data_IF_277037205430
#
_entry.id   IF_277037205430
#
_cell.length_a   1.000
_cell.length_b   1.000
_cell.length_c   1.000
_cell.angle_alpha   90.00
_cell.angle_beta   90.00
_cell.angle_gamma   90.00
#
_symmetry.space_group_name_H-M   'P 1'
#
loop_
_entity.id
_entity.type
_entity.pdbx_description
1 polymer ?
#
# COMPACT_ATOMS: atom_id res chain seq x y z
N UNK A 1 -48.38 -21.37 -2.26
CA UNK A 1 -48.33 -20.34 -1.42
C UNK A 1 -46.62 -20.39 -0.55
N UNK A 2 -46.02 -19.30 -0.85
CA UNK A 2 -44.36 -19.21 -0.03
C UNK A 2 -44.78 -18.56 1.28
N UNK A 3 -43.90 -19.76 1.63
CA UNK A 3 -43.37 -19.21 3.63
C UNK A 3 -42.84 -17.52 3.11
N UNK A 4 -42.91 -16.69 4.32
CA UNK A 4 -42.40 -15.44 4.27
C UNK A 4 -41.01 -15.87 5.37
N UNK A 5 -39.92 -15.81 5.01
CA UNK A 5 -38.64 -16.04 5.99
C UNK A 5 -38.24 -14.76 6.32
N UNK A 6 -38.82 -13.87 7.49
CA UNK A 6 -37.96 -12.58 7.55
C UNK A 6 -36.45 -13.18 8.45
N UNK A 7 -35.65 -12.55 6.82
CA UNK A 7 -34.07 -12.60 7.47
C UNK A 7 -33.84 -11.11 8.47
N UNK A 8 -33.86 -11.08 9.36
CA UNK A 8 -33.37 -9.79 10.11
C UNK A 8 -31.64 -10.20 9.83
N UNK A 9 -31.39 -9.34 9.29
CA UNK A 9 -30.01 -8.92 9.16
C UNK A 9 -29.50 -8.09 10.28
N UNK A 10 -28.60 -8.69 11.22
CA UNK A 10 -28.36 -7.86 11.99
C UNK A 10 -26.72 -7.49 12.30
N UNK A 11 -27.05 -5.66 12.26
CA UNK A 11 -26.20 -5.01 11.94
C UNK A 11 -25.34 -4.96 13.00
N UNK A 12 -24.54 -5.32 13.08
CA UNK A 12 -23.38 -5.39 14.51
C UNK A 12 -22.51 -3.63 13.77
N UNK A 13 -22.57 -3.03 14.01
CA UNK A 13 -22.10 -1.90 13.94
C UNK A 13 -20.79 -1.83 15.21
N UNK A 14 -19.48 -1.72 14.51
CA UNK A 14 -18.32 -1.33 15.78
C UNK A 14 -18.38 -0.29 15.65
N UNK A 15 -19.22 0.17 16.27
CA UNK A 15 -18.82 1.86 16.34
C UNK A 15 -17.71 2.39 16.84
N UNK A 16 -16.47 2.14 16.89
CA UNK A 16 -15.66 1.66 18.00
C UNK A 16 -14.23 2.30 16.64
N UNK A 17 -14.19 2.15 15.39
CA UNK A 17 -12.97 2.23 14.31
C UNK A 17 -13.86 3.65 13.33
N UNK A 18 -14.75 4.16 13.58
CA UNK A 18 -15.02 5.10 12.65
C UNK A 18 -14.29 6.39 13.00
N UNK A 19 -13.06 6.46 14.25
CA UNK A 19 -12.45 7.19 14.48
C UNK A 19 -11.31 7.43 13.84
N UNK A 20 -10.60 6.87 13.10
CA UNK A 20 -9.08 6.69 12.74
C UNK A 20 -9.04 7.00 11.00
N UNK A 21 -9.81 7.39 9.95
CA UNK A 21 -9.27 7.70 8.79
C UNK A 21 -9.97 8.98 8.67
N UNK A 22 -11.06 9.40 9.38
CA UNK A 22 -11.06 11.37 9.42
C UNK A 22 -9.80 11.50 10.01
N UNK A 23 -9.08 10.86 10.89
CA UNK A 23 -7.12 11.55 10.99
C UNK A 23 -6.16 11.50 9.74
N UNK A 24 -6.75 10.79 9.17
CA UNK A 24 -5.36 10.92 7.74
C UNK A 24 -5.91 12.18 7.19
N UNK A 25 -7.05 12.79 6.38
CA UNK A 25 -7.36 13.46 5.84
C UNK A 25 -7.21 14.52 6.64
N UNK A 26 -7.59 14.65 8.47
CA UNK A 26 -7.86 15.82 8.67
C UNK A 26 -6.10 15.99 9.56
N UNK A 27 -5.49 14.91 9.30
CA UNK A 27 -3.81 15.27 9.68
C UNK A 27 -2.79 15.82 8.10
N UNK A 28 -3.40 15.69 7.05
CA UNK A 28 -2.97 16.25 6.12
C UNK A 28 -3.69 17.90 5.88
N UNK A 29 -4.71 17.59 6.28
CA UNK A 29 -5.10 19.38 6.25
C UNK A 29 -4.28 20.34 7.71
N UNK A 30 -4.42 19.12 8.29
CA UNK A 30 -3.13 20.29 9.62
C UNK A 30 -2.03 20.50 9.26
N UNK A 31 -1.28 19.30 8.51
CA UNK A 31 -0.07 19.83 8.06
C UNK A 31 0.24 21.10 7.19
N UNK A 32 -1.24 20.82 6.23
CA UNK A 32 -1.30 22.00 5.13
C UNK A 32 -1.25 23.12 6.38
N UNK A 33 -1.99 23.32 6.94
CA UNK A 33 -2.87 24.35 7.61
C UNK A 33 -1.43 25.10 8.74
N UNK A 34 -0.67 24.47 8.70
CA UNK A 34 0.67 24.91 9.49
C UNK A 34 1.80 24.70 8.71
N UNK A 35 1.48 25.05 7.01
CA UNK A 35 2.63 25.39 6.02
C UNK A 35 3.17 24.14 6.20
N UNK A 36 3.54 22.83 6.39
CA UNK A 36 4.27 21.59 6.61
C UNK A 36 4.40 20.79 5.10
N UNK A 37 3.16 20.98 4.19
CA UNK A 37 3.14 20.48 2.76
C UNK A 37 3.96 21.14 1.90
N UNK A 38 5.01 20.37 1.39
CA UNK A 38 5.01 20.67 0.05
C UNK A 38 4.45 19.76 -0.97
N UNK A 39 4.06 20.03 -2.41
CA UNK A 39 3.34 19.56 -3.62
C UNK A 39 4.17 20.12 -4.40
N UNK A 40 4.53 18.47 -4.94
CA UNK A 40 5.59 18.67 -6.08
C UNK A 40 5.24 17.68 -6.95
N UNK A 41 5.75 17.91 -8.06
CA UNK A 41 5.69 16.65 -9.59
C UNK A 41 6.42 15.50 -9.19
N UNK A 42 6.26 14.39 -9.58
CA UNK A 42 6.91 12.98 -8.98
C UNK A 42 7.49 12.82 -10.30
N UNK A 43 8.59 13.41 -10.86
CA UNK A 43 9.97 13.68 -12.03
C UNK A 43 10.14 12.01 -12.40
N UNK A 44 9.75 11.06 -11.21
CA UNK A 44 10.74 10.23 -12.18
C UNK A 44 9.58 9.11 -12.35
N UNK A 45 8.35 9.48 -12.28
CA UNK A 45 7.47 8.85 -13.02
C UNK A 45 7.10 9.91 -14.11
N UNK A 46 6.59 10.90 -14.15
CA UNK A 46 6.28 11.93 -15.45
C UNK A 46 7.42 11.91 -16.54
N UNK A 47 6.60 12.49 -17.93
CA UNK A 47 7.68 12.31 -19.14
C UNK A 47 6.67 13.89 -19.88
N UNK A 48 7.38 13.81 -21.07
CA UNK A 48 6.81 14.95 -21.78
C UNK A 48 5.10 14.64 -22.35
N UNK A 49 4.80 13.56 -22.34
CA UNK A 49 3.13 12.99 -22.34
C UNK A 49 2.53 12.77 -20.66
N UNK A 50 1.44 12.68 -21.32
CA UNK A 50 -0.12 12.53 -19.83
C UNK A 50 0.62 11.69 -18.75
N UNK A 51 0.85 11.74 -17.98
CA UNK A 51 0.90 10.34 -16.89
C UNK A 51 0.40 10.79 -15.84
N UNK A 52 -0.52 9.92 -15.10
CA UNK A 52 -1.41 10.13 -14.28
C UNK A 52 -2.21 8.96 -13.78
N UNK A 53 -3.83 8.84 -13.07
CA UNK A 53 -4.33 7.57 -12.29
C UNK A 53 -3.22 7.19 -10.93
N UNK A 54 -2.22 7.32 -10.85
CA UNK A 54 -1.25 6.58 -9.92
C UNK A 54 -2.07 6.13 -8.60
N UNK A 55 -1.88 4.38 -8.30
CA UNK A 55 -1.85 4.03 -7.24
C UNK A 55 -0.94 2.77 -6.74
N UNK A 56 -0.88 3.05 -5.59
CA UNK A 56 0.03 1.88 -4.71
C UNK A 56 0.06 0.58 -4.38
N UNK A 57 0.52 0.12 -5.22
CA UNK A 57 0.67 -1.51 -4.53
C UNK A 57 0.81 -1.78 -3.24
N UNK A 58 0.04 -3.27 -2.84
CA UNK A 58 1.03 -3.99 -1.73
C UNK A 58 2.32 -4.49 -1.90
N UNK A 59 2.78 -4.63 -3.10
CA UNK A 59 4.18 -4.56 -3.28
C UNK A 59 4.72 -3.53 -3.09
N UNK A 60 4.40 -2.43 -2.83
CA UNK A 60 4.76 -1.10 -2.56
C UNK A 60 5.39 -0.42 -4.30
N UNK A 61 4.52 -0.77 -5.20
CA UNK A 61 5.35 -0.31 -6.44
C UNK A 61 4.14 0.66 -6.74
N UNK A 62 4.77 1.76 -7.59
CA UNK A 62 3.51 2.34 -8.14
C UNK A 62 2.66 1.67 -9.92
N UNK A 63 1.81 2.11 -10.00
CA UNK A 63 1.01 1.65 -11.21
C UNK A 63 0.89 3.32 -12.02
N UNK A 64 0.67 3.33 -13.02
CA UNK A 64 0.20 4.44 -13.21
C UNK A 64 -0.05 4.33 -14.95
N UNK A 65 -1.04 5.44 -15.49
CA UNK A 65 -1.89 5.58 -16.57
C UNK A 65 -0.25 6.42 -17.24
N UNK A 66 -0.09 5.95 -18.58
CA UNK A 66 0.76 6.86 -19.20
C UNK A 66 0.40 6.78 -20.82
N UNK A 67 0.59 7.94 -21.52
CA UNK A 67 0.70 8.16 -22.85
C UNK A 67 1.90 8.11 -23.96
N UNK A 68 2.83 8.12 -23.02
CA UNK A 68 4.03 7.49 -23.57
C UNK A 68 4.29 6.32 -24.41
N UNK A 69 5.60 6.72 -25.33
CA UNK A 69 5.53 6.02 -26.27
C UNK A 69 5.48 3.50 -25.91
N UNK A 70 5.07 3.30 -25.75
CA UNK A 70 5.14 1.81 -25.79
C UNK A 70 6.32 1.40 -26.25
N UNK A 71 7.37 1.17 -25.73
CA UNK A 71 8.87 0.55 -25.82
C UNK A 71 8.59 -0.93 -26.81
N UNK A 72 7.44 -1.80 -26.31
CA UNK A 72 7.37 -3.26 -27.10
C UNK A 72 7.23 -3.15 -28.64
N UNK A 73 6.03 -2.18 -28.98
CA UNK A 73 5.33 -1.86 -29.92
C UNK A 73 5.99 -0.79 -30.79
N UNK A 74 6.48 -1.00 -32.36
CA UNK A 74 6.97 0.32 -33.27
C UNK A 74 6.01 0.50 -34.34
N UNK A 75 4.55 0.23 -34.23
CA UNK A 75 3.57 0.86 -34.74
C UNK A 75 3.13 1.71 -34.61
N UNK A 76 2.62 2.45 -35.35
CA UNK A 76 2.38 4.10 -35.40
C UNK A 76 1.19 4.26 -34.84
N UNK A 77 0.33 3.34 -35.07
CA UNK A 77 -0.72 3.21 -35.06
C UNK A 77 -1.55 3.06 -33.62
N UNK A 78 -0.49 2.23 -32.99
CA UNK A 78 -0.92 1.95 -31.24
C UNK A 78 -0.27 3.33 -30.57
N UNK A 79 0.44 4.67 -31.13
CA UNK A 79 1.34 5.68 -30.66
C UNK A 79 0.38 6.33 -30.00
N UNK A 80 0.64 6.72 -29.30
CA UNK A 80 -0.40 8.09 -28.18
C UNK A 80 -1.40 7.09 -27.76
N UNK A 81 -1.71 5.39 -27.83
CA UNK A 81 -2.55 5.01 -26.45
C UNK A 81 -1.78 4.98 -24.97
N UNK A 82 -2.90 5.14 -24.79
CA UNK A 82 -2.54 4.81 -22.88
C UNK A 82 -2.66 3.64 -22.66
N UNK A 83 -1.45 3.17 -22.07
CA UNK A 83 -1.21 1.89 -21.21
C UNK A 83 -0.21 2.70 -19.35
N UNK A 84 -0.75 1.30 -18.97
CA UNK A 84 -0.35 1.06 -17.44
C UNK A 84 1.18 0.71 -17.20
N UNK A 85 2.11 1.54 -16.43
CA UNK A 85 2.92 1.43 -16.65
C UNK A 85 3.05 1.05 -15.23
N UNK A 86 3.94 0.35 -14.41
CA UNK A 86 4.67 -0.31 -13.28
C UNK A 86 6.02 0.73 -12.79
N UNK A 87 5.72 1.33 -12.50
CA UNK A 87 6.85 2.21 -11.20
C UNK A 87 7.29 1.61 -10.42
N UNK A 88 8.95 1.04 -10.31
CA UNK A 88 9.46 0.27 -8.88
C UNK A 88 10.50 1.66 -8.35
N UNK A 89 10.21 2.25 -7.49
CA UNK A 89 10.50 3.00 -6.19
C UNK A 89 11.88 2.63 -5.81
N UNK A 90 12.34 1.00 -6.01
CA UNK A 90 13.75 0.65 -5.79
C UNK A 90 14.81 1.44 -6.42
N UNK A 91 14.52 1.36 -8.25
CA UNK A 91 15.97 1.49 -8.45
C UNK A 91 15.33 2.47 -9.90
N UNK A 92 14.25 3.05 -9.30
CA UNK A 92 13.52 4.28 -10.02
C UNK A 92 13.52 4.10 -11.71
N UNK A 93 12.92 2.49 -11.75
CA UNK A 93 12.96 2.24 -13.61
C UNK A 93 11.26 2.01 -13.37
N UNK A 94 10.96 2.25 -14.71
CA UNK A 94 9.29 2.31 -14.89
C UNK A 94 9.41 1.00 -15.95
N UNK A 95 8.41 0.36 -15.84
CA UNK A 95 8.27 -1.27 -16.81
C UNK A 95 6.81 -1.24 -17.19
N UNK A 96 6.89 -1.66 -18.99
CA UNK A 96 5.48 -2.20 -19.57
C UNK A 96 5.43 -3.72 -19.33
N UNK A 97 4.29 -3.77 -19.32
CA UNK A 97 4.08 -5.22 -19.36
C UNK A 97 2.14 -5.57 -20.03
N UNK A 98 2.29 -6.62 -20.75
CA UNK A 98 1.32 -7.02 -21.33
C UNK A 98 0.32 -7.65 -20.21
N UNK A 99 0.82 -8.40 -18.89
CA UNK A 99 0.08 -8.00 -17.90
C UNK A 99 -1.34 -7.05 -17.66
N UNK A 100 -0.92 -5.75 -17.86
CA UNK A 100 -1.90 -4.67 -17.49
C UNK A 100 -2.38 -4.37 -18.84
N UNK A 101 -1.57 -4.37 -19.81
CA UNK A 101 -1.89 -3.40 -21.03
C UNK A 101 -1.84 -4.43 -22.12
N UNK A 102 -3.43 -4.34 -23.32
CA UNK A 102 -3.81 -5.07 -24.50
C UNK A 102 -2.88 -4.34 -25.51
N UNK A 103 -3.31 -4.36 -26.53
CA UNK A 103 -2.68 -3.26 -28.09
C UNK A 103 -3.97 -2.41 -28.09
N UNK A 104 -5.11 -2.15 -27.23
CA UNK A 104 -5.75 -1.04 -27.36
C UNK A 104 -5.44 -0.29 -25.79
N UNK A 105 -6.03 1.04 -25.73
CA UNK A 105 -5.89 2.14 -24.55
C UNK A 105 -6.51 1.44 -23.56
N UNK A 106 -5.25 1.00 -22.61
CA UNK A 106 -5.59 0.54 -21.02
C UNK A 106 -5.39 1.55 -20.08
N UNK A 107 -5.93 1.96 -19.43
CA UNK A 107 -5.95 3.07 -18.43
C UNK A 107 -6.26 2.46 -16.55
N UNK A 108 -5.41 2.69 -15.66
CA UNK A 108 -5.60 2.57 -13.97
C UNK A 108 -7.25 3.54 -14.19
N UNK A 109 -8.16 2.46 -13.54
CA UNK A 109 -9.39 3.32 -13.07
C UNK A 109 -9.73 2.86 -11.45
N UNK A 110 -8.77 2.34 -10.81
CA UNK A 110 -8.76 2.56 -9.44
C UNK A 110 -8.23 1.54 -8.51
N UNK A 111 -8.50 1.16 -7.39
CA UNK A 111 -8.23 0.63 -6.69
C UNK A 111 -8.79 -0.06 -5.46
N UNK A 112 -8.74 -1.06 -5.02
CA UNK A 112 -9.56 -1.92 -2.98
C UNK A 112 -8.99 -0.66 -2.51
N UNK A 113 -9.48 -0.16 -1.04
CA UNK A 113 -9.31 0.27 0.20
C UNK A 113 -7.74 -0.64 0.93
N UNK A 114 -7.91 -1.59 0.43
CA UNK A 114 -6.97 -2.92 1.04
C UNK A 114 -6.03 -3.50 -0.24
N UNK A 115 -6.04 -2.78 -1.04
CA UNK A 115 -5.27 -2.91 -2.08
C UNK A 115 -4.97 -4.08 -2.61
N UNK A 116 -6.12 -5.19 -2.62
CA UNK A 116 -6.23 -6.48 -2.76
C UNK A 116 -6.22 -6.71 -4.23
N UNK A 117 -6.87 -5.82 -5.46
CA UNK A 117 -7.78 -5.63 -6.29
C UNK A 117 -7.56 -4.15 -6.96
N UNK A 118 -6.97 -4.36 -8.07
CA UNK A 118 -6.94 -3.20 -8.78
C UNK A 118 -7.88 -3.62 -10.18
N UNK A 119 -8.36 -2.18 -10.69
CA UNK A 119 -9.07 -1.80 -11.37
C UNK A 119 -8.38 -1.69 -12.80
N UNK A 120 -8.91 -1.85 -13.74
CA UNK A 120 -8.35 -1.19 -15.03
C UNK A 120 -9.55 -0.93 -16.36
N UNK A 121 -9.46 0.25 -16.79
CA UNK A 121 -10.34 0.78 -17.64
C UNK A 121 -9.76 -0.04 -19.54
N UNK A 122 -10.32 -0.50 -19.75
CA UNK A 122 -10.14 -0.60 -21.76
C UNK A 122 -11.16 -0.74 -22.44
N UNK A 123 -10.55 0.43 -23.92
CA UNK A 123 -11.34 0.92 -24.56
C UNK A 123 -12.36 -0.23 -25.33
N UNK A 124 -11.79 -1.31 -25.36
CA UNK A 124 -12.29 -2.55 -26.49
C UNK A 124 -13.61 -2.53 -25.70
N UNK A 125 -14.79 -2.77 -27.16
CA UNK A 125 -16.45 -2.98 -26.78
C UNK A 125 -17.10 -1.88 -26.03
N UNK A 126 -16.45 -0.15 -26.12
CA UNK A 126 -16.80 0.72 -25.69
C UNK A 126 -16.66 0.98 -24.37
N UNK A 127 -15.72 0.42 -23.76
CA UNK A 127 -15.25 0.47 -22.54
C UNK A 127 -15.58 -0.06 -21.50
N UNK A 128 -15.04 -0.76 -20.05
CA UNK A 128 -15.03 -1.62 -19.75
C UNK A 128 -14.39 -1.82 -18.45
N UNK A 129 -14.60 -1.85 -16.91
CA UNK A 129 -13.81 -2.09 -15.84
C UNK A 129 -13.23 -4.03 -15.88
N UNK A 130 -12.00 -3.58 -15.71
CA UNK A 130 -11.53 -5.10 -14.94
C UNK A 130 -11.56 -4.87 -14.27
N UNK A 131 -11.08 -6.41 -13.40
CA UNK A 131 -10.26 -6.18 -12.26
C UNK A 131 -9.10 -7.21 -11.77
N UNK A 132 -8.07 -7.45 -11.20
CA UNK A 132 -6.92 -8.19 -10.75
C UNK A 132 -7.30 -9.29 -9.81
N UNK A 133 -8.21 -9.69 -9.05
CA UNK A 133 -8.49 -10.63 -8.24
C UNK A 133 -10.04 -10.20 -8.37
N UNK A 134 -11.02 -11.30 -7.60
CA UNK A 134 -12.33 -11.39 -6.33
C UNK A 134 -12.19 -10.65 -5.38
N UNK A 135 -12.60 -10.21 -4.40
CA UNK A 135 -12.69 -9.31 -3.33
C UNK A 135 -11.82 -9.88 -2.10
N UNK A 136 -11.77 -11.56 -2.42
CA UNK A 136 -11.19 -11.88 -1.65
C UNK A 136 -9.87 -11.89 -1.20
N UNK A 137 -9.38 -11.77 -2.51
CA UNK A 137 -7.55 -11.61 -2.65
C UNK A 137 -6.82 -12.96 -2.57
N UNK A 138 -7.96 -14.07 -2.59
CA UNK A 138 -7.28 -15.21 -2.58
C UNK A 138 -7.61 -16.15 -4.48
N UNK A 139 -8.57 -15.65 -4.93
CA UNK A 139 -8.59 -15.83 -6.51
C UNK A 139 -7.02 -15.45 -7.36
N UNK A 140 -6.21 -16.32 -7.27
CA UNK A 140 -5.11 -16.18 -8.48
C UNK A 140 -5.23 -15.90 -9.60
N UNK A 141 -6.15 -15.01 -10.46
CA UNK A 141 -6.29 -14.48 -12.07
C UNK A 141 -4.81 -14.11 -12.50
N UNK A 142 -4.08 -14.74 -13.56
CA UNK A 142 -3.07 -14.42 -14.23
C UNK A 142 -2.88 -12.88 -15.13
N UNK A 143 -4.60 -13.13 -15.64
CA UNK A 143 -4.73 -11.28 -15.75
C UNK A 143 -6.23 -10.77 -15.38
N UNK A 144 -6.50 -9.65 -16.02
CA UNK A 144 -7.85 -8.79 -15.50
C UNK A 144 -8.35 -9.63 -15.99
N UNK A 145 -9.85 -9.67 -15.42
CA UNK A 145 -11.37 -9.93 -16.32
C UNK A 145 -12.23 -8.85 -15.66
N UNK A 146 -13.10 -8.82 -16.74
CA UNK A 146 -13.90 -7.72 -16.87
C UNK A 146 -15.07 -8.53 -15.72
N UNK A 147 -15.10 -7.25 -15.29
CA UNK A 147 -16.33 -7.49 -14.09
C UNK A 147 -17.63 -7.84 -14.88
N UNK A 148 -18.51 -8.42 -14.02
CA UNK A 148 -20.43 -8.60 -14.88
C UNK A 148 -20.61 -7.56 -14.48
N UNK A 149 -21.92 -7.43 -15.00
CA UNK A 149 -23.30 -7.09 -15.39
C UNK A 149 -23.49 -7.25 -13.51
N UNK A 150 -24.13 -5.98 -12.68
CA UNK A 150 -25.17 -4.98 -13.16
C UNK A 150 -23.62 -3.86 -13.05
N UNK A 151 -22.34 -3.80 -12.91
CA UNK A 151 -21.11 -2.86 -13.07
C UNK A 151 -20.85 -2.58 -14.82
N UNK A 152 -20.26 -3.36 -15.23
CA UNK A 152 -20.28 -3.06 -16.64
C UNK A 152 -21.96 -3.08 -17.45
N UNK A 153 -22.10 -2.68 -18.42
CA UNK A 153 -23.35 -2.51 -19.22
C UNK A 153 -22.97 -2.44 -20.95
N UNK A 154 -23.88 -2.79 -21.44
CA UNK A 154 -23.17 -2.15 -22.94
C UNK A 154 -24.04 -1.10 -23.21
N UNK A 155 -25.31 -0.28 -23.01
CA UNK A 155 -25.40 1.06 -22.82
C UNK A 155 -24.66 1.87 -22.19
N UNK A 156 -23.92 1.70 -21.03
CA UNK A 156 -23.00 2.50 -20.56
C UNK A 156 -21.42 2.65 -20.46
N UNK A 157 -20.68 3.99 -20.00
CA UNK A 157 -19.06 3.41 -20.03
C UNK A 157 -18.91 3.36 -18.50
N UNK A 158 -17.99 2.76 -17.99
CA UNK A 158 -17.44 3.28 -16.59
C UNK A 158 -16.34 3.70 -16.41
N UNK A 159 -16.15 4.49 -15.80
CA UNK A 159 -14.24 5.04 -15.93
C UNK A 159 -13.52 4.96 -14.88
N UNK A 160 -14.04 4.77 -13.68
CA UNK A 160 -13.20 4.24 -12.21
C UNK A 160 -13.84 3.37 -11.25
N UNK A 161 -13.57 2.76 -10.83
CA UNK A 161 -13.97 1.85 -9.66
C UNK A 161 -13.45 1.58 -8.41
N UNK A 162 -13.63 1.48 -7.53
CA UNK A 162 -12.87 1.12 -6.24
C UNK A 162 -13.95 0.43 -4.97
N UNK A 163 -13.06 -0.18 -3.83
CA UNK A 163 -13.70 -1.08 -3.07
C UNK A 163 -13.28 -0.89 -1.70
N UNK A 164 -14.44 -1.07 -1.14
CA UNK A 164 -14.53 -1.13 0.56
C UNK A 164 -15.23 -2.54 1.45
N UNK A 165 -14.45 -3.46 1.90
CA UNK A 165 -14.98 -4.23 2.52
C UNK A 165 -16.00 -5.09 1.22
N UNK A 166 -17.01 -5.26 1.36
CA UNK A 166 -18.27 -5.75 0.27
C UNK A 166 -18.60 -5.09 -0.58
N UNK A 167 -18.36 -3.40 -0.23
CA UNK A 167 -18.88 -2.11 -1.08
C UNK A 167 -18.42 -1.46 -2.27
N UNK A 168 -19.03 -2.23 -3.76
CA UNK A 168 -17.91 -1.33 -4.94
C UNK A 168 -19.03 -0.53 -5.03
N UNK A 169 -17.94 0.81 -5.41
CA UNK A 169 -18.50 2.08 -5.90
C UNK A 169 -17.57 2.38 -6.96
N UNK A 170 -18.59 2.98 -7.88
CA UNK A 170 -17.95 2.73 -9.33
C UNK A 170 -18.31 4.18 -10.36
N UNK A 171 -17.92 5.03 -11.23
CA UNK A 171 -18.49 6.25 -11.88
C UNK A 171 -18.91 5.59 -13.58
N UNK A 172 -20.06 6.06 -13.84
CA UNK A 172 -20.74 5.84 -15.13
C UNK A 172 -21.54 6.49 -15.85
N UNK A 173 -21.60 6.93 -16.79
CA UNK A 173 -22.48 7.41 -17.42
C UNK A 173 -24.01 6.88 -17.81
N UNK A 174 -24.28 5.87 -17.62
CA UNK A 174 -25.53 5.06 -17.61
C UNK A 174 -27.02 6.36 -17.28
N UNK A 175 -28.22 5.85 -18.10
CA UNK A 175 -29.45 6.45 -18.36
C UNK A 175 -29.94 6.99 -16.52
N UNK A 176 -30.06 7.93 -16.30
CA UNK A 176 -30.87 8.44 -15.30
C UNK A 176 -29.92 9.26 -14.21
N UNK A 177 -28.96 9.18 -14.13
CA UNK A 177 -27.97 9.74 -13.47
C UNK A 177 -28.12 11.34 -13.56
N UNK A 178 -27.55 12.04 -12.67
CA UNK A 178 -27.83 13.98 -12.74
C UNK A 178 -26.88 14.66 -13.58
N UNK A 179 -25.87 13.94 -13.72
CA UNK A 179 -24.89 14.49 -14.64
C UNK A 179 -23.99 13.84 -15.82
N UNK A 180 -23.30 13.79 -16.56
CA UNK A 180 -22.36 13.37 -17.39
C UNK A 180 -21.75 11.88 -16.37
N UNK A 181 -21.48 11.74 -15.74
CA UNK A 181 -21.00 10.79 -15.10
C UNK A 181 -21.37 10.41 -13.28
N UNK A 182 -22.29 9.66 -13.36
CA UNK A 182 -22.80 9.30 -11.61
C UNK A 182 -21.68 8.53 -10.85
N UNK A 183 -21.85 8.75 -9.71
CA UNK A 183 -21.40 7.69 -8.67
C UNK A 183 -22.56 6.61 -8.55
N UNK A 184 -22.22 5.40 -8.40
CA UNK A 184 -22.89 4.37 -7.95
C UNK A 184 -22.06 3.38 -7.16
N UNK A 185 -23.06 2.29 -6.05
CA UNK A 185 -22.12 1.57 -5.17
C UNK A 185 -23.67 0.33 -5.27
N UNK A 186 -23.20 -0.68 -4.95
CA UNK A 186 -23.71 -2.09 -4.58
C UNK A 186 -22.60 -2.76 -3.88
N UNK A 187 -23.22 -4.02 -3.22
CA UNK A 187 -22.97 -4.76 -2.15
C UNK A 187 -22.72 -6.02 -3.88
N UNK A 188 -21.00 -6.33 -3.75
CA UNK A 188 -20.14 -7.28 -3.98
C UNK A 188 -20.10 -8.58 -3.55
N UNK A 189 -20.17 -9.69 -3.88
CA UNK A 189 -19.50 -10.87 -3.81
C UNK A 189 -18.26 -10.95 -4.06
N UNK A 190 -17.49 -11.87 -3.60
CA UNK A 190 -16.03 -12.55 -3.90
C UNK A 190 -16.01 -12.21 -5.26
N UNK A 191 -16.85 -12.65 -5.76
CA UNK A 191 -16.03 -12.73 -7.69
C UNK A 191 -16.63 -11.13 -8.20
N UNK A 192 -16.60 -10.20 -7.85
CA UNK A 192 -16.88 -8.87 -8.02
C UNK A 192 -18.48 -8.49 -8.41
N UNK A 193 -19.21 -9.74 -8.27
CA UNK A 193 -21.00 -9.83 -8.69
C UNK A 193 -21.29 -8.93 -8.11
N UNK A 194 -22.27 -7.53 -8.55
CA UNK A 194 -23.14 -6.88 -7.70
C UNK A 194 -24.23 -7.23 -7.46
N UNK A 195 -24.74 -7.56 -6.35
CA UNK A 195 -26.28 -7.63 -5.76
C UNK A 195 -27.48 -6.69 -6.63
N UNK A 196 -27.37 -5.67 -6.71
CA UNK A 196 -28.14 -4.12 -7.03
C UNK A 196 -26.70 -3.52 -6.81
N UNK A 197 -27.42 -2.48 -7.79
CA UNK A 197 -26.27 -0.71 -8.25
C UNK A 197 -27.67 0.36 -7.92
N UNK A 198 -27.13 1.25 -6.52
CA UNK A 198 -27.93 2.41 -6.24
C UNK A 198 -27.02 3.82 -6.65
N UNK A 199 -27.79 4.88 -7.24
CA UNK A 199 -27.13 5.67 -7.33
C UNK A 199 -26.79 6.40 -6.18
N UNK A 200 -25.84 7.16 -5.82
CA UNK A 200 -25.11 8.12 -4.63
C UNK A 200 -26.18 9.76 -5.13
N UNK A 201 -27.06 9.53 -4.79
CA UNK A 201 -27.54 10.85 -5.10
C UNK A 201 -27.59 12.12 -4.19
N UNK A 202 -26.75 11.87 -3.32
CA UNK A 202 -26.91 12.60 -2.39
C UNK A 202 -25.14 13.08 -2.74
N UNK A 203 -23.76 12.65 -3.33
CA UNK A 203 -22.65 13.11 -3.89
C UNK A 203 -23.02 13.45 -5.04
N UNK A 204 -23.73 12.76 -6.21
CA UNK A 204 -24.43 13.38 -7.46
C UNK A 204 -24.37 14.59 -7.71
N UNK A 205 -24.03 15.27 -8.81
CA UNK A 205 -24.80 16.63 -9.11
C UNK A 205 -24.94 16.58 -10.65
N UNK A 206 -25.49 18.10 -11.18
CA UNK A 206 -25.41 18.05 -12.69
C UNK A 206 -24.38 17.92 -13.22
N UNK A 207 -23.20 17.96 -12.36
CA UNK A 207 -21.89 17.76 -13.52
C UNK A 207 -21.34 16.49 -12.81
N UNK A 208 -19.80 16.35 -13.42
CA UNK A 208 -19.79 14.58 -13.59
C UNK A 208 -18.69 14.83 -12.40
N UNK A 209 -19.17 13.27 -11.85
CA UNK A 209 -18.62 12.64 -10.81
C UNK A 209 -17.46 11.16 -11.61
N UNK A 210 -16.13 11.62 -11.06
CA UNK A 210 -15.28 10.23 -11.59
C UNK A 210 -14.05 10.33 -10.93
N UNK A 211 -13.32 9.46 -11.33
CA UNK A 211 -11.68 9.11 -10.44
C UNK A 211 -12.10 8.41 -9.01
N UNK A 212 -13.12 7.95 -8.87
CA UNK A 212 -13.52 7.16 -7.63
C UNK A 212 -12.29 6.34 -7.01
N UNK A 213 -12.15 6.97 -5.86
CA UNK A 213 -11.04 5.94 -4.71
C UNK A 213 -12.22 5.98 -2.77
N UNK A 214 -11.51 4.71 -2.57
CA UNK A 214 -11.99 4.63 -1.06
C UNK A 214 -10.98 4.20 -0.16
N UNK A 215 -11.16 5.00 0.81
CA UNK A 215 -10.35 5.07 1.60
C UNK A 215 -10.64 3.97 3.12
N UNK A 216 -9.48 2.95 3.81
CA UNK A 216 -9.41 2.32 4.70
C UNK A 216 -10.51 2.19 5.86
N UNK A 217 -11.22 3.65 6.11
CA UNK A 217 -12.21 3.59 6.89
C UNK A 217 -13.62 3.72 6.19
N UNK A 218 -14.00 3.65 4.50
CA UNK A 218 -14.54 3.67 3.69
C UNK A 218 -15.15 5.38 3.44
N UNK A 219 -14.14 6.23 4.09
CA UNK A 219 -14.16 7.36 3.13
C UNK A 219 -14.09 7.35 1.35
N UNK A 220 -15.08 8.12 1.01
CA UNK A 220 -14.99 7.80 -0.28
C UNK A 220 -14.47 9.45 -0.81
N UNK A 221 -13.68 9.06 -1.87
CA UNK A 221 -12.53 10.01 -2.49
C UNK A 221 -13.45 10.20 -4.19
N UNK A 222 -13.48 11.61 -4.41
CA UNK A 222 -13.37 11.34 -6.28
C UNK A 222 -13.36 12.76 -6.35
N UNK A 223 -13.68 12.82 -7.68
CA UNK A 223 -13.42 13.77 -8.95
C UNK A 223 -14.44 14.29 -9.21
N UNK A 224 -14.41 16.18 -9.31
CA UNK A 224 -15.94 16.40 -9.93
C UNK A 224 -15.62 17.61 -10.07
N UNK A 225 -16.63 18.36 -11.69
CA UNK A 225 -15.93 19.58 -11.96
C UNK A 225 -17.00 20.45 -11.58
N UNK A 226 -18.15 20.37 -10.59
CA UNK A 226 -19.35 20.80 -9.58
C UNK A 226 -18.79 22.34 -9.77
N UNK A 227 -17.45 22.78 -9.65
CA UNK A 227 -17.11 24.11 -9.85
C UNK A 227 -16.37 24.56 -11.23
N UNK A 228 -16.56 23.89 -11.83
CA UNK A 228 -15.98 24.52 -13.60
C UNK A 228 -14.62 24.02 -13.66
N UNK A 229 -13.65 23.49 -13.07
CA UNK A 229 -12.54 22.40 -13.27
C UNK A 229 -12.75 21.21 -12.27
N UNK A 230 -11.96 20.34 -12.76
CA UNK A 230 -12.28 18.99 -11.87
C UNK A 230 -11.45 19.14 -10.64
N UNK A 231 -12.04 18.81 -9.47
CA UNK A 231 -11.14 18.88 -8.16
C UNK A 231 -11.43 17.59 -7.60
N UNK A 232 -11.23 17.52 -6.44
CA UNK A 232 -10.84 16.58 -5.43
C UNK A 232 -11.81 16.53 -3.88
N UNK A 233 -13.19 15.85 -4.27
CA UNK A 233 -14.07 15.86 -3.23
C UNK A 233 -13.76 14.73 -2.58
N UNK A 234 -14.25 14.56 -1.24
CA UNK A 234 -14.38 13.80 -0.07
C UNK A 234 -16.49 13.41 0.50
N UNK A 235 -16.63 12.33 0.66
CA UNK A 235 -18.00 11.84 1.48
C UNK A 235 -17.65 10.75 2.06
N UNK A 236 -18.58 10.50 3.15
CA UNK A 236 -18.29 9.56 4.25
C UNK A 236 -19.93 9.02 4.54
N UNK A 237 -19.92 7.56 4.67
CA UNK A 237 -21.37 6.95 4.60
C UNK A 237 -21.67 6.77 6.56
N UNK A 238 -22.26 7.52 6.60
CA UNK A 238 -22.65 7.90 8.43
C UNK A 238 -23.67 6.56 8.61
N UNK A 239 -23.82 5.57 8.19
CA UNK A 239 -24.77 4.58 8.42
C UNK A 239 -26.07 4.12 7.42
N UNK A 240 -26.36 5.11 7.28
CA UNK A 240 -27.61 5.10 6.04
C UNK A 240 -27.88 5.45 4.94
N UNK A 241 -26.60 7.08 4.73
CA UNK A 241 -26.47 8.15 3.56
C UNK A 241 -24.93 8.36 3.57
N UNK A 242 -24.68 8.65 2.18
CA UNK A 242 -23.32 9.60 1.99
C UNK A 242 -23.75 11.44 2.70
N UNK A 243 -22.67 11.62 3.04
CA UNK A 243 -22.54 12.99 3.34
C UNK A 243 -22.72 14.00 2.41
N UNK A 244 -23.06 15.28 2.30
CA UNK A 244 -23.03 16.03 1.30
C UNK A 244 -21.40 16.08 0.86
N UNK A 245 -21.23 16.50 -0.25
CA UNK A 245 -19.36 16.31 -0.70
C UNK A 245 -18.98 17.62 0.06
N UNK A 246 -17.79 17.27 0.26
CA UNK A 246 -17.19 18.39 1.03
C UNK A 246 -15.36 18.58 -0.09
N UNK A 247 -14.88 19.56 -0.75
CA UNK A 247 -14.19 19.73 -1.31
C UNK A 247 -12.35 19.64 -0.19
N UNK A 248 -11.57 18.94 -0.76
CA UNK A 248 -10.41 18.88 -0.29
C UNK A 248 -9.43 19.86 -0.13
N UNK A 249 -9.14 20.17 0.79
CA UNK A 249 -8.59 21.61 1.68
C UNK A 249 -6.97 22.10 1.22
N UNK A 250 -5.99 20.29 1.22
CA UNK A 250 -4.84 20.74 0.80
C UNK A 250 -4.00 20.40 -0.43
N UNK A 251 -5.50 21.20 -1.32
CA UNK A 251 -4.92 21.79 -2.76
C UNK A 251 -4.70 23.16 -2.59
N UNK A 252 -3.22 22.93 -3.16
CA UNK A 252 -2.89 25.02 -2.79
C UNK A 252 -3.61 25.71 -4.60
N UNK A 253 -4.10 26.87 -4.14
CA UNK A 253 -4.22 27.82 -4.21
C UNK A 253 -4.00 27.94 -6.15
N UNK A 254 -2.74 27.37 -6.21
CA UNK A 254 -1.63 27.27 -7.58
C UNK A 254 -2.35 26.74 -8.33
N UNK A 255 -3.15 25.66 -7.96
CA UNK A 255 -4.04 24.15 -9.09
C UNK A 255 -5.34 25.10 -9.47
N UNK A 256 -5.61 25.93 -9.11
CA UNK A 256 -6.56 26.72 -8.72
C UNK A 256 -7.72 26.57 -10.55
N UNK A 257 -6.75 26.79 -11.64
CA UNK A 257 -6.96 26.78 -12.77
C UNK A 257 -6.17 25.80 -13.93
N UNK A 258 -6.31 24.45 -13.06
CA UNK A 258 -6.03 23.23 -13.65
C UNK A 258 -6.90 22.19 -13.28
N UNK A 259 -6.99 21.20 -13.88
CA UNK A 259 -7.92 19.66 -13.45
C UNK A 259 -6.95 19.46 -12.58
N UNK A 260 -7.21 18.91 -11.19
CA UNK A 260 -6.92 18.10 -10.25
C UNK A 260 -7.94 16.79 -9.97
N UNK A 261 -7.47 15.87 -10.41
CA UNK A 261 -7.75 14.25 -10.69
C UNK A 261 -7.36 13.10 -9.69
N UNK A 262 -7.64 12.00 -10.16
CA UNK A 262 -7.31 10.81 -9.11
C UNK A 262 -6.64 10.82 -7.47
N UNK A 263 -7.15 11.90 -6.65
CA UNK A 263 -7.00 11.52 -5.46
C UNK A 263 -6.82 10.93 -4.73
N UNK A 264 -5.71 9.95 -4.65
CA UNK A 264 -5.18 9.01 -3.44
C UNK A 264 -4.84 9.05 -2.31
N UNK A 265 -4.93 8.69 -1.13
CA UNK A 265 -4.23 9.31 -0.19
C UNK A 265 -3.64 7.80 0.74
N UNK A 266 -2.68 7.67 1.16
CA UNK A 266 -2.37 6.44 1.84
C UNK A 266 -1.46 7.27 3.72
N UNK A 267 -2.15 7.33 4.46
CA UNK A 267 -1.81 7.76 5.78
C UNK A 267 -1.38 9.23 5.63
N UNK A 268 -0.44 9.57 5.49
CA UNK A 268 0.87 10.67 5.03
C UNK A 268 1.26 11.36 3.52
N UNK A 269 0.58 10.12 3.02
CA UNK A 269 1.27 10.78 1.36
C UNK A 269 0.40 10.37 0.76
N UNK A 270 -0.26 11.38 0.05
CA UNK A 270 -0.87 11.33 -1.55
C UNK A 270 -0.52 11.63 -2.83
N UNK A 271 -1.33 11.29 -3.59
CA UNK A 271 -0.67 11.26 -4.96
C UNK A 271 -2.48 11.86 -5.86
N UNK A 272 -2.04 12.65 -6.85
CA UNK A 272 -3.30 12.83 -7.50
C UNK A 272 -2.59 13.51 -9.01
N UNK A 273 -3.33 13.78 -9.51
CA UNK A 273 -2.61 14.51 -11.68
C UNK A 273 -3.23 15.40 -11.98
N UNK A 274 -2.70 16.51 -12.45
CA UNK A 274 -2.81 17.72 -12.67
C UNK A 274 -2.12 18.08 -14.14
N UNK A 275 -3.23 19.14 -14.62
CA UNK A 275 -2.63 19.37 -16.02
C UNK A 275 -2.20 20.94 -15.90
N UNK A 276 -1.32 21.28 -15.01
CA UNK A 276 -0.99 22.57 -14.51
C UNK A 276 0.19 22.57 -14.94
N UNK A 277 0.63 21.71 -15.69
CA UNK A 277 1.79 21.75 -16.61
C UNK A 277 1.30 21.83 -18.13
N UNK A 278 0.05 21.81 -18.62
CA UNK A 278 -0.19 21.44 -19.79
C UNK A 278 -0.70 20.17 -20.14
N UNK A 279 0.17 18.95 -20.16
CA UNK A 279 -0.17 17.72 -19.87
C UNK A 279 -0.51 17.24 -18.46
N UNK A 280 -1.08 16.18 -18.33
CA UNK A 280 -1.37 15.68 -16.69
C UNK A 280 -0.17 14.97 -16.72
N UNK A 281 0.04 15.40 -15.50
CA UNK A 281 1.27 15.41 -14.36
C UNK A 281 1.11 14.82 -12.87
N UNK A 282 1.60 13.16 -12.49
CA UNK A 282 1.35 13.04 -11.55
C UNK A 282 2.19 14.15 -10.35
N UNK A 283 1.62 14.11 -8.79
CA UNK A 283 1.95 15.27 -8.13
C UNK A 283 1.85 14.57 -6.54
N UNK A 284 2.84 14.87 -5.69
CA UNK A 284 2.67 13.92 -4.52
C UNK A 284 2.68 15.43 -3.66
N UNK A 285 2.89 14.90 -2.10
CA UNK A 285 3.60 15.75 -0.87
C UNK A 285 4.87 15.24 -0.44
N UNK A 286 5.38 15.58 0.20
CA UNK A 286 6.73 16.04 1.16
C UNK A 286 5.70 16.60 2.28
N UNK A 287 6.80 16.57 3.33
CA UNK A 287 6.12 16.98 4.47
C UNK A 287 7.31 17.33 5.25
N UNK A 288 7.20 19.15 5.36
CA UNK A 288 8.69 19.55 6.18
C UNK A 288 8.32 19.51 7.66
N UNK A 289 9.78 18.64 8.26
CA UNK A 289 9.82 17.92 9.33
C UNK A 289 10.19 18.98 10.03
N UNK A 290 9.68 19.37 11.10
CA UNK A 290 10.35 20.55 12.37
C UNK A 290 11.78 20.40 12.30
N UNK A 291 13.13 20.80 12.38
CA UNK A 291 14.35 20.89 12.39
C UNK A 291 14.31 20.80 14.14
N UNK A 292 13.82 20.07 15.01
CA UNK A 292 14.56 20.68 16.68
C UNK A 292 15.78 20.67 16.67
N UNK A 293 16.44 22.27 16.63
CA UNK A 293 17.81 22.47 16.73
C UNK A 293 17.92 21.50 17.62
N UNK A 294 18.61 20.84 17.57
CA UNK A 294 19.80 19.89 18.78
C UNK A 294 20.52 21.15 19.50
N UNK A 295 19.67 21.60 20.64
CA UNK A 295 20.73 22.42 21.69
C UNK A 295 21.80 21.71 21.80
N UNK A 296 22.88 22.11 21.19
CA UNK A 296 24.32 21.44 21.57
C UNK A 296 24.57 21.73 23.04
N UNK A 297 24.71 21.18 23.98
CA UNK A 297 24.24 21.35 25.67
C UNK A 297 25.90 22.15 26.02
N UNK A 298 25.37 23.84 26.40
CA UNK A 298 26.62 24.33 26.95
C UNK A 298 27.44 23.01 27.53
N UNK A 299 28.61 22.98 26.85
CA UNK A 299 29.75 22.14 27.35
C UNK A 299 30.51 22.91 28.37
N UNK A 300 30.13 22.66 30.11
CA UNK A 300 30.34 23.03 31.11
C UNK A 300 31.54 21.70 31.31
N UNK A 301 33.18 22.57 30.91
CA UNK A 301 34.10 21.58 30.86
C UNK A 301 34.60 21.07 32.63
N UNK A 302 33.88 19.78 32.73
CA UNK A 302 33.87 18.54 33.42
C UNK A 302 35.64 18.33 33.06
N UNK A 303 36.58 18.16 33.30
CA UNK A 303 37.81 17.25 33.34
C UNK A 303 37.25 16.30 33.18
N UNK A 304 36.60 15.35 32.59
CA UNK A 304 36.75 13.84 32.21
C UNK A 304 37.76 13.47 31.49
N UNK A 305 38.58 12.70 32.35
CA UNK A 305 40.09 12.47 31.85
C UNK A 305 38.95 11.03 30.97
N UNK A 306 39.77 11.02 29.58
CA UNK A 306 39.19 10.78 28.61
C UNK A 306 39.47 8.96 28.79
N UNK A 307 38.74 8.28 29.00
CA UNK A 307 38.03 7.10 28.71
C UNK A 307 36.99 6.63 27.58
N UNK A 308 37.91 6.78 26.42
CA UNK A 308 37.05 6.21 24.78
C UNK A 308 36.31 5.27 25.37
N UNK A 309 34.93 5.54 25.50
CA UNK A 309 33.85 4.34 25.70
C UNK A 309 34.30 3.54 24.77
N UNK A 310 34.73 2.33 25.32
CA UNK A 310 34.85 0.56 24.37
C UNK A 310 33.19 0.38 23.90
N UNK A 311 33.61 0.98 22.21
CA UNK A 311 32.28 0.49 21.52
C UNK A 311 32.55 -1.15 21.54
N UNK A 312 31.08 -1.69 21.78
CA UNK A 312 31.15 -2.99 21.96
C UNK A 312 31.39 -3.99 20.58
N UNK A 313 32.17 -4.80 20.26
CA UNK A 313 32.03 -5.72 18.99
C UNK A 313 31.04 -5.83 18.36
N UNK A 314 29.57 -5.81 18.95
CA UNK A 314 28.44 -5.97 18.29
C UNK A 314 28.18 -4.45 18.08
N UNK A 315 28.17 -3.28 18.74
CA UNK A 315 27.68 -2.06 18.33
C UNK A 315 28.46 -1.55 16.93
N UNK A 316 29.83 -1.88 17.01
CA UNK A 316 30.47 -1.61 15.72
C UNK A 316 29.90 -2.55 14.58
N UNK A 317 29.62 -3.72 15.10
CA UNK A 317 29.18 -4.52 14.08
C UNK A 317 27.37 -4.07 13.12
N UNK A 318 27.07 -3.32 14.50
CA UNK A 318 25.63 -2.94 14.21
C UNK A 318 25.31 -1.99 12.73
N UNK A 319 26.36 -1.07 13.02
CA UNK A 319 27.19 0.34 12.60
C UNK A 319 27.45 0.08 11.56
N UNK A 320 28.57 -0.51 11.25
CA UNK A 320 28.84 -1.60 9.69
C UNK A 320 27.40 -1.89 9.07
N UNK A 321 26.90 -2.43 9.87
CA UNK A 321 25.50 -3.49 8.76
C UNK A 321 24.86 -1.95 8.48
N UNK A 322 24.32 -1.15 9.51
CA UNK A 322 23.66 0.58 9.14
C UNK A 322 24.27 0.94 7.79
N UNK A 323 25.37 1.17 7.49
CA UNK A 323 26.48 1.96 6.59
C UNK A 323 26.31 1.17 5.30
N UNK A 324 26.08 -0.20 5.23
CA UNK A 324 26.27 -0.99 4.73
C UNK A 324 24.51 -0.84 3.84
N UNK A 325 23.82 -0.70 4.83
CA UNK A 325 22.32 -1.10 4.15
C UNK A 325 21.94 0.51 3.35
N UNK A 326 22.46 1.89 4.10
CA UNK A 326 22.30 2.72 3.31
C UNK A 326 23.28 2.78 2.25
N UNK A 327 24.10 1.80 2.07
CA UNK A 327 24.97 2.15 1.02
C UNK A 327 24.52 1.04 -0.43
N UNK A 328 23.44 -0.21 0.00
CA UNK A 328 23.09 -0.68 -0.64
C UNK A 328 21.04 0.00 -1.14
N UNK A 329 20.62 0.29 -2.02
CA UNK A 329 19.10 0.91 -2.13
C UNK A 329 18.11 0.72 -1.67
N UNK A 330 18.16 0.23 -0.67
CA UNK A 330 17.26 -0.80 0.53
C UNK A 330 16.76 0.05 1.93
N UNK A 331 16.21 1.36 2.20
CA UNK A 331 16.51 1.85 3.69
C UNK A 331 15.04 1.11 4.34
N UNK A 332 15.37 0.68 5.54
CA UNK A 332 14.34 0.11 6.32
C UNK A 332 13.42 0.41 6.48
N UNK A 333 12.15 -0.02 6.37
CA UNK A 333 10.64 0.67 6.76
C UNK A 333 9.48 -0.02 7.72
N UNK A 334 10.09 -1.25 7.90
CA UNK A 334 9.19 -2.60 8.72
C UNK A 334 10.13 -3.49 8.95
N UNK A 335 10.52 -3.92 9.68
CA UNK A 335 11.21 -5.26 10.02
C UNK A 335 10.59 -6.13 10.87
N UNK A 336 10.49 -7.17 10.80
CA UNK A 336 9.92 -8.38 11.33
C UNK A 336 11.52 -9.52 11.98
N UNK A 337 11.52 -9.79 13.37
CA UNK A 337 12.22 -10.89 13.71
C UNK A 337 11.61 -12.12 13.77
N UNK A 338 12.26 -12.99 13.05
CA UNK A 338 11.82 -14.60 13.60
C UNK A 338 13.00 -14.73 14.57
N UNK A 339 12.59 -15.18 15.16
CA UNK A 339 13.62 -15.80 16.70
C UNK A 339 13.76 -17.43 16.76
N UNK A 340 13.50 -18.53 15.65
CA UNK A 340 13.01 -19.49 15.83
C UNK A 340 12.83 -20.50 14.37
N UNK A 341 13.49 -21.43 14.27
CA UNK A 341 12.35 -22.29 13.51
C UNK A 341 12.75 -23.67 13.99
N UNK A 342 11.41 -24.51 14.26
CA UNK A 342 11.69 -26.10 14.68
C UNK A 342 11.04 -26.83 14.10
N UNK A 343 11.11 -27.55 14.29
CA UNK A 343 10.20 -29.26 13.83
C UNK A 343 9.62 -29.95 15.18
N UNK A 344 10.34 -29.65 16.30
CA UNK A 344 9.85 -30.53 17.55
C UNK A 344 9.17 -29.31 18.75
N UNK A 345 9.50 -28.12 18.37
CA UNK A 345 8.92 -27.39 19.14
C UNK A 345 7.59 -26.63 18.39
N UNK A 346 6.17 -27.08 18.86
CA UNK A 346 5.36 -26.82 18.54
C UNK A 346 4.17 -26.09 18.59
N UNK A 347 4.32 -25.28 20.00
CA UNK A 347 3.81 -24.21 20.28
C UNK A 347 4.36 -23.28 20.72
N UNK A 348 3.56 -22.01 21.17
CA UNK A 348 3.92 -21.03 21.91
C UNK A 348 4.85 -21.30 23.16
N UNK A 349 4.14 -21.73 24.01
CA UNK A 349 4.46 -22.06 25.68
C UNK A 349 5.48 -23.11 25.59
N UNK A 350 5.83 -24.15 24.46
CA UNK A 350 6.56 -24.96 24.49
C UNK A 350 7.67 -24.05 23.81
N UNK A 351 7.74 -23.34 23.45
CA UNK A 351 8.63 -21.94 22.31
C UNK A 351 9.30 -21.40 24.09
N UNK A 352 8.49 -20.58 24.69
CA UNK A 352 8.34 -19.93 25.82
C UNK A 352 8.94 -20.38 26.74
N UNK A 353 8.69 -21.54 27.35
CA UNK A 353 9.51 -22.51 28.69
C UNK A 353 11.14 -22.51 27.89
N UNK A 354 11.60 -23.03 26.55
CA UNK A 354 12.88 -23.67 26.43
C UNK A 354 13.39 -22.17 26.09
N UNK A 355 12.59 -21.00 26.25
CA UNK A 355 13.56 -19.50 25.97
C UNK A 355 13.08 -18.51 26.38
N UNK A 356 13.65 -18.25 28.24
CA UNK A 356 12.69 -17.88 29.02
C UNK A 356 12.69 -16.13 28.96
N UNK A 357 13.93 -15.42 27.42
CA UNK A 357 13.78 -14.21 27.57
C UNK A 357 12.95 -13.63 26.52
N UNK A 358 11.74 -15.02 25.90
CA UNK A 358 10.62 -14.04 25.08
C UNK A 358 9.50 -14.83 25.67
N UNK A 359 9.59 -15.00 27.31
CA UNK A 359 8.21 -15.26 28.17
C UNK A 359 6.97 -13.94 28.41
N UNK A 360 7.44 -13.33 28.42
CA UNK A 360 6.69 -11.51 28.19
C UNK A 360 6.34 -11.49 26.45
N UNK A 361 7.16 -11.88 25.81
CA UNK A 361 6.90 -11.72 24.58
C UNK A 361 5.74 -11.73 24.02
N UNK A 362 5.10 -11.08 22.93
CA UNK A 362 4.09 -11.63 21.74
C UNK A 362 4.62 -12.20 20.71
N UNK A 363 4.00 -13.39 20.43
CA UNK A 363 5.09 -14.22 19.53
C UNK A 363 3.49 -14.68 18.90
N UNK A 364 3.87 -14.74 17.25
CA UNK A 364 3.04 -15.44 16.64
C UNK A 364 3.66 -16.57 15.83
N UNK A 365 3.35 -17.89 15.13
CA UNK A 365 3.61 -18.81 14.55
C UNK A 365 3.31 -18.69 13.10
N UNK A 366 4.07 -18.98 12.52
CA UNK A 366 3.76 -19.63 10.73
C UNK A 366 4.40 -20.78 11.10
N UNK A 367 3.55 -21.45 9.62
CA UNK A 367 4.57 -23.18 9.41
C UNK A 367 4.67 -23.07 8.01
N UNK A 368 5.69 -24.17 7.58
CA UNK A 368 6.01 -24.64 6.77
C UNK A 368 6.22 -26.03 6.10
N UNK A 369 5.55 -26.68 5.24
CA UNK A 369 5.38 -28.02 5.04
C UNK A 369 6.68 -28.51 3.67
N UNK A 370 7.45 -29.19 4.12
CA UNK A 370 8.53 -29.21 3.13
C UNK A 370 8.56 -30.63 2.36
N UNK A 371 7.79 -31.10 2.78
CA UNK A 371 6.82 -32.62 1.89
C UNK A 371 5.76 -32.78 2.34
N UNK A 372 4.65 -33.41 1.56
CA UNK A 372 3.39 -33.65 1.65
C UNK A 372 3.16 -34.77 2.68
N UNK A 373 4.24 -34.89 3.67
CA UNK A 373 3.82 -35.38 4.88
C UNK A 373 4.08 -34.97 5.96
N UNK A 374 3.22 -34.98 7.16
CA UNK A 374 2.99 -33.88 8.26
C UNK A 374 4.07 -34.10 9.37
N UNK A 375 5.02 -34.84 9.17
CA UNK A 375 6.42 -35.06 9.80
C UNK A 375 7.28 -33.97 9.68
N UNK A 376 7.49 -33.49 8.34
CA UNK A 376 8.02 -32.53 7.89
C UNK A 376 8.11 -31.24 7.48
N UNK A 377 6.94 -30.62 9.09
CA UNK A 377 6.60 -29.45 8.93
C UNK A 377 7.56 -28.97 9.99
N UNK A 378 8.18 -27.38 9.54
CA UNK A 378 8.79 -27.10 10.58
C UNK A 378 8.15 -25.31 10.60
N UNK A 379 8.09 -25.29 11.99
CA UNK A 379 7.33 -23.90 12.92
C UNK A 379 8.23 -22.69 13.37
N UNK A 380 7.67 -21.98 12.38
CA UNK A 380 8.92 -20.33 12.60
C UNK A 380 8.15 -19.95 13.75
N UNK A 381 8.93 -19.32 14.51
CA UNK A 381 8.38 -18.42 15.55
C UNK A 381 8.60 -16.66 15.16
N UNK A 382 7.83 -15.73 14.86
CA UNK A 382 7.70 -14.42 15.16
C UNK A 382 7.77 -13.71 16.39
N UNK A 383 8.34 -12.61 16.12
CA UNK A 383 8.03 -11.79 17.24
C UNK A 383 6.59 -10.81 16.62
N UNK A 384 5.37 -10.81 17.34
CA UNK A 384 4.41 -10.11 16.52
C UNK A 384 4.04 -8.60 16.97
N UNK A 385 5.30 -7.99 16.58
CA UNK A 385 5.54 -6.68 16.88
C UNK A 385 6.52 -6.47 15.45
N UNK A 386 6.25 -5.12 14.75
CA UNK A 386 6.84 -4.42 14.00
C UNK A 386 7.29 -3.10 14.17
N UNK A 387 8.47 -3.84 13.98
CA UNK A 387 10.11 -2.58 13.91
C UNK A 387 10.31 -1.62 13.11
N UNK A 388 9.96 -0.38 13.63
CA UNK A 388 10.45 0.60 12.45
C UNK A 388 11.98 1.21 12.55
N UNK A 389 12.90 0.67 13.38
CA UNK A 389 14.19 0.61 13.09
C UNK A 389 15.31 -0.67 12.98
N UNK A 390 15.86 -0.47 12.48
CA UNK A 390 16.96 -1.98 12.32
C UNK A 390 17.84 -2.08 14.08
N UNK A 391 18.08 -1.39 14.55
CA UNK A 391 18.49 -1.02 15.89
C UNK A 391 18.05 -2.06 16.55
N UNK A 392 16.06 -1.69 16.70
CA UNK A 392 15.52 -2.16 17.70
C UNK A 392 14.91 -3.70 17.11
N UNK A 393 15.06 -4.39 16.27
CA UNK A 393 15.16 -5.45 15.48
C UNK A 393 16.19 -6.35 15.49
N UNK A 394 17.59 -5.75 15.11
CA UNK A 394 19.09 -6.24 15.82
C UNK A 394 19.28 -6.94 17.19
N UNK A 395 18.63 -6.14 18.37
CA UNK A 395 18.59 -6.01 19.50
C UNK A 395 18.02 -7.44 19.81
N UNK A 396 16.58 -7.49 19.10
CA UNK A 396 16.12 -8.55 19.18
C UNK A 396 16.48 -10.18 18.93
N UNK A 397 16.69 -9.81 18.08
CA UNK A 397 17.69 -11.31 16.68
C UNK A 397 19.06 -11.38 17.75
N UNK A 398 19.96 -10.50 18.74
CA UNK A 398 20.65 -10.88 19.00
C UNK A 398 20.68 -11.65 20.63
N UNK A 399 19.25 -11.49 21.72
CA UNK A 399 18.72 -11.70 22.08
C UNK A 399 18.78 -13.16 22.01
N UNK A 400 17.78 -13.75 20.47
CA UNK A 400 17.26 -15.05 20.17
C UNK A 400 18.30 -16.04 20.09
N UNK A 401 19.79 -15.23 19.05
CA UNK A 401 20.90 -15.94 19.17
C UNK A 401 21.73 -16.56 20.11
N UNK A 402 21.85 -15.47 21.35
CA UNK A 402 22.72 -15.53 22.41
C UNK A 402 21.57 -17.11 23.76
N UNK A 403 20.31 -17.34 23.56
CA UNK A 403 19.84 -18.23 23.64
C UNK A 403 20.23 -19.76 22.86
N UNK A 404 20.01 -19.53 21.76
CA UNK A 404 19.80 -20.08 21.05
C UNK A 404 21.76 -20.97 20.55
N UNK A 405 22.41 -20.32 21.20
CA UNK A 405 24.03 -20.48 21.45
C UNK A 405 24.37 -22.19 22.44
N UNK A 406 23.27 -21.62 23.24
CA UNK A 406 23.02 -23.35 23.95
C UNK A 406 23.18 -24.51 23.22
N UNK A 407 24.03 -25.55 23.58
CA UNK A 407 23.91 -26.60 22.82
C UNK A 407 22.75 -26.95 23.07
N UNK A 408 22.13 -27.14 24.63
CA UNK A 408 20.78 -27.62 25.05
C UNK A 408 19.87 -27.22 23.80
N UNK A 409 19.70 -26.08 23.10
CA UNK A 409 18.82 -25.45 22.46
C UNK A 409 19.03 -25.77 20.70
N UNK A 410 19.93 -26.68 20.87
CA UNK A 410 20.09 -26.66 18.95
C UNK A 410 19.41 -28.47 19.14
N UNK A 411 18.83 -28.32 18.91
CA UNK A 411 17.42 -29.77 17.95
C UNK A 411 17.87 -30.05 16.77
N UNK A 412 18.83 -30.42 15.94
CA UNK A 412 18.73 -31.28 14.76
C UNK A 412 18.17 -29.70 13.75
N UNK A 413 18.03 -28.70 13.92
CA UNK A 413 16.82 -27.20 13.26
C UNK A 413 18.44 -26.69 13.05
N UNK A 414 18.37 -26.12 11.82
CA UNK A 414 19.20 -24.75 11.47
C UNK A 414 19.14 -23.85 12.93
N UNK A 415 20.08 -23.46 13.50
CA UNK A 415 19.76 -22.02 14.30
C UNK A 415 19.18 -20.65 13.11
N UNK A 416 18.00 -20.24 13.21
CA UNK A 416 17.61 -19.42 12.14
C UNK A 416 16.71 -17.86 12.22
N UNK A 417 17.17 -17.72 13.60
CA UNK A 417 17.41 -16.53 14.18
C UNK A 417 17.38 -15.05 13.15
N UNK A 418 16.64 -15.02 12.21
CA UNK A 418 16.95 -13.46 11.56
C UNK A 418 16.05 -12.15 11.28
N UNK A 419 16.13 -11.09 10.62
CA UNK A 419 15.76 -9.94 10.58
C UNK A 419 14.81 -10.06 9.04
N UNK A 420 13.70 -10.09 8.79
CA UNK A 420 12.94 -9.48 7.99
C UNK A 420 12.78 -8.36 7.90
N UNK A 421 13.70 -7.52 7.04
CA UNK A 421 13.53 -6.42 6.47
C UNK A 421 12.68 -6.18 5.21
N UNK A 422 11.81 -5.15 5.32
CA UNK A 422 11.19 -4.78 4.28
C UNK A 422 10.94 -3.08 4.07
N UNK A 423 11.54 -2.98 2.79
CA UNK A 423 11.90 -1.64 2.89
C UNK A 423 9.98 -1.08 2.30
N UNK A 424 10.23 0.47 2.19
CA UNK A 424 8.84 1.17 1.57
C UNK A 424 8.21 0.56 0.49
N UNK A 425 9.04 -0.52 -0.29
CA UNK A 425 8.82 -1.01 -1.40
C UNK A 425 8.49 -2.65 -1.38
N UNK A 426 8.00 -3.20 -0.41
CA UNK A 426 8.18 -4.76 0.01
C UNK A 426 9.23 -5.51 -0.41
N UNK A 427 10.12 -4.95 -0.43
CA UNK A 427 11.42 -6.25 -0.87
C UNK A 427 11.38 -6.45 0.57
N UNK A 428 11.51 -8.11 0.33
CA UNK A 428 12.07 -8.52 1.70
C UNK A 428 13.39 -8.53 1.61
N UNK A 429 14.31 -8.04 2.79
CA UNK A 429 15.92 -8.53 3.15
C UNK A 429 15.90 -9.15 4.41
N UNK A 430 16.81 -10.48 4.22
CA UNK A 430 16.79 -11.21 5.23
C UNK A 430 18.69 -10.96 5.80
N UNK A 431 18.34 -10.59 7.16
CA UNK A 431 20.12 -10.53 7.80
C UNK A 431 19.91 -11.29 8.38
N UNK A 432 20.81 -12.06 8.50
CA UNK A 432 21.33 -13.28 9.51
C UNK A 432 22.08 -12.62 10.08
N UNK A 433 22.38 -13.39 11.39
CA UNK A 433 23.79 -12.76 12.14
C UNK A 433 24.55 -13.99 12.33
N UNK A 434 26.04 -14.19 11.78
CA UNK A 434 26.50 -16.07 12.04
C UNK A 434 27.06 -15.57 13.06
N UNK A 435 27.08 -16.50 13.95
CA UNK A 435 27.54 -16.12 15.37
C UNK A 435 29.05 -16.78 15.63
N UNK A 436 29.60 -17.39 14.68
CA UNK A 436 30.96 -18.03 14.61
C UNK A 436 32.46 -16.98 14.38
N UNK A 437 31.57 -16.28 13.18
CA UNK A 437 31.90 -15.17 12.17
C UNK A 437 32.13 -13.87 12.37
N UNK A 438 30.95 -13.56 13.58
CA UNK A 438 30.41 -12.30 13.87
C UNK A 438 30.32 -11.37 13.10
N UNK A 439 29.42 -11.42 11.70
CA UNK A 439 29.34 -11.22 11.02
C UNK A 439 28.00 -11.08 10.19
N UNK A 440 27.42 -9.93 9.52
CA UNK A 440 25.93 -10.57 9.19
C UNK A 440 26.28 -10.76 8.11
N UNK A 441 25.05 -11.54 7.23
CA UNK A 441 24.88 -11.88 5.92
C UNK A 441 23.39 -11.31 5.42
N UNK A 442 24.03 -10.74 4.32
CA UNK A 442 22.33 -10.00 4.03
C UNK A 442 21.89 -10.80 2.71
N UNK A 443 20.23 -11.43 2.60
CA UNK A 443 20.28 -11.87 1.47
C UNK A 443 18.95 -11.10 0.83
N UNK A 444 18.59 -10.97 -0.17
CA UNK A 444 17.80 -10.06 -1.79
C UNK A 444 17.52 -10.89 -1.86
N UNK A 445 16.16 -11.25 -1.76
CA UNK A 445 15.49 -12.49 -2.32
C UNK A 445 16.40 -13.70 -2.34
N UNK A 446 17.28 -14.35 -2.97
CA UNK A 446 17.73 -15.82 -2.42
C UNK A 446 19.21 -15.62 -3.12
N UNK A 447 19.68 -14.27 -3.27
CA UNK A 447 20.76 -13.63 -3.43
C UNK A 447 21.51 -13.25 -2.28
N UNK A 448 23.02 -14.03 -2.37
CA UNK A 448 23.63 -13.36 -1.25
C UNK A 448 24.73 -12.20 -1.53
N UNK A 449 23.90 -11.11 -0.93
CA UNK A 449 24.89 -9.46 -1.27
C UNK A 449 25.54 -9.11 -0.31
N UNK A 450 25.67 -9.40 0.80
CA UNK A 450 27.03 -9.23 1.57
C UNK A 450 27.39 -10.52 2.80
N UNK A 451 28.91 -10.56 3.11
CA UNK A 451 28.78 -11.46 3.84
C UNK A 451 30.38 -10.99 4.96
#
# INVERSE_FOLDING_TARGET
>A
MKRSLFFILTFLIYAADAGFAQQALLRIDSLYAAGKLIIKPVSELNCPQGDYAPVLLNSGKLIFTSERVNPETREMSLAGNQNVYEYNPKNGKTKYSYFYNTDDHTAVSGISADKKAVFLFRAWNGGDIYSTAGLSGKEKYNHFKRIPFPLNTDESQEQSASSFNNWMIFSSDRSGGQGGFDLYFGLADEKMKLSDVLSIDSVNAVSDETDVRVMDDGTLLFSSNRNGKFKPYYSTFDGSKWSAPKAVSFIPDSFIASDVRDLVVYDTVFYFSSNLSGNYDIYSCEIIKDTIPVIKPDTVVVEVIDTVPVVTEFEQKLIELEERLDTIAFKPYRAFVQVGAYRYVKTIDEFKHRFPAFDTTALRMEYEVLNASSRDTVWKYMIDQTYMTLREAALRQQVALKQQSNKINLYESPVDAFIAVYDARNVRIVIFFNLEKKKYKILVGDEVVYF
#
